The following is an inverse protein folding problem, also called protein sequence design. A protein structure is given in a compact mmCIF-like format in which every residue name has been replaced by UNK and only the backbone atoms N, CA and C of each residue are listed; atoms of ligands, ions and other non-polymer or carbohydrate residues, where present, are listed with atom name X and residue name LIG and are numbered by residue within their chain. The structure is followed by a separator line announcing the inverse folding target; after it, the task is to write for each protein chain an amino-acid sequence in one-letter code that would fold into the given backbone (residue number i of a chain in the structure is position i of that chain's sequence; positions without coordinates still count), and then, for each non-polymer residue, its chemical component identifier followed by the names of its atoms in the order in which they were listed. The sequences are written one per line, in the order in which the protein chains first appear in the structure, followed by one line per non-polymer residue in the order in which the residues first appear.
data_IF_499377463579
#
_entry.id   IF_499377463579
#
_cell.length_a   1.000
_cell.length_b   1.000
_cell.length_c   1.000
_cell.angle_alpha   90.00
_cell.angle_beta   90.00
_cell.angle_gamma   90.00
#
_symmetry.space_group_name_H-M   'P 1'
#
loop_
_entity.id
_entity.type
_entity.pdbx_description
1 polymer ?
#
# COMPACT_ATOMS: atom_id res chain seq x y z
N UNK A 1 0.48 9.91 -7.17
CA UNK A 1 1.33 9.69 -6.70
C UNK A 1 2.37 9.52 -5.61
N UNK A 2 3.05 8.68 -5.89
CA UNK A 2 3.70 7.99 -5.31
C UNK A 2 5.36 8.27 -4.71
N UNK A 3 5.85 8.05 -3.90
CA UNK A 3 7.41 8.50 -3.96
C UNK A 3 8.36 7.46 -3.95
N UNK A 4 9.46 7.51 -4.32
CA UNK A 4 10.54 6.36 -4.02
C UNK A 4 10.62 5.57 -2.76
N UNK A 5 11.27 4.81 -2.33
CA UNK A 5 10.99 4.00 -1.33
C UNK A 5 12.18 5.06 -0.71
N UNK A 6 11.90 5.11 0.53
CA UNK A 6 12.64 5.97 2.05
C UNK A 6 12.76 5.14 2.86
N UNK A 7 14.47 4.66 3.41
CA UNK A 7 14.76 4.16 4.49
C UNK A 7 15.38 4.64 5.44
N UNK A 8 14.44 4.94 6.67
CA UNK A 8 14.88 5.74 8.17
C UNK A 8 14.62 5.51 9.50
N UNK A 9 14.65 5.82 10.49
CA UNK A 9 14.39 5.27 11.79
C UNK A 9 13.21 6.37 12.38
N UNK A 10 11.94 5.63 12.29
CA UNK A 10 10.53 6.30 12.42
C UNK A 10 9.99 5.31 14.19
N UNK A 11 9.42 5.78 14.65
CA UNK A 11 8.79 5.79 16.04
C UNK A 11 9.83 4.25 16.84
N UNK A 12 11.17 4.68 16.51
CA UNK A 12 11.80 3.59 17.25
C UNK A 12 12.09 2.75 16.46
N UNK A 13 11.89 2.63 15.66
CA UNK A 13 12.59 1.26 14.62
C UNK A 13 12.84 1.61 13.13
N UNK A 14 13.69 1.22 12.61
CA UNK A 14 14.37 0.96 11.26
C UNK A 14 13.03 0.41 10.55
N UNK A 15 12.76 1.63 9.32
CA UNK A 15 11.73 1.40 8.52
C UNK A 15 11.63 1.13 7.43
N UNK A 16 11.10 0.96 5.76
CA UNK A 16 11.55 1.45 4.73
C UNK A 16 9.84 2.13 4.50
N UNK A 17 9.38 2.96 4.39
CA UNK A 17 8.27 3.94 3.85
C UNK A 17 8.09 4.54 2.50
N UNK A 18 6.89 4.39 1.95
CA UNK A 18 6.40 4.92 0.81
C UNK A 18 5.46 6.15 0.74
N UNK A 19 5.74 7.41 0.41
CA UNK A 19 4.66 8.49 1.01
C UNK A 19 3.23 8.28 -0.84
N UNK A 20 2.65 8.30 -0.20
CA UNK A 20 1.22 8.81 -1.55
C UNK A 20 0.56 9.91 -1.07
N UNK A 21 0.11 9.89 -2.41
CA UNK A 21 -0.77 11.52 -2.56
C UNK A 21 -1.83 10.67 -3.02
N UNK A 22 -3.44 11.27 -2.28
CA UNK A 22 -4.46 10.95 -2.46
C UNK A 22 -5.72 11.98 -2.65
N UNK A 23 -6.59 11.77 -3.03
CA UNK A 23 -7.40 13.34 -3.72
C UNK A 23 -9.06 12.39 -3.02
N UNK A 24 -9.87 13.27 -2.69
CA UNK A 24 -11.48 12.76 -2.80
C UNK A 24 -11.81 12.62 -4.59
N UNK A 25 -12.78 12.38 -4.72
CA UNK A 25 -13.44 12.23 -6.21
C UNK A 25 -13.97 13.38 -6.24
N UNK A 26 -13.78 13.86 -7.61
CA UNK A 26 -14.96 15.04 -8.06
C UNK A 26 -15.89 15.67 -7.76
N UNK A 27 -17.07 14.52 -7.08
CA UNK A 27 -18.17 15.21 -7.24
C UNK A 27 -18.46 14.82 -5.30
N UNK A 28 -17.12 14.92 -4.73
CA UNK A 28 -17.04 15.47 -3.23
C UNK A 28 -16.22 16.27 -2.74
N UNK A 29 -16.69 16.35 -1.44
CA UNK A 29 -15.49 17.36 -1.09
C UNK A 29 -14.41 17.92 -1.49
N UNK A 30 -13.62 18.90 -1.36
CA UNK A 30 -12.45 19.24 -2.61
C UNK A 30 -11.99 18.81 -1.00
N UNK A 31 -10.77 17.44 -1.32
CA UNK A 31 -9.52 16.83 0.00
C UNK A 31 -8.39 16.27 -0.77
N UNK A 32 -7.71 16.34 -0.30
CA UNK A 32 -6.26 15.85 -0.48
C UNK A 32 -5.24 15.19 0.55
N UNK A 33 -4.56 14.44 0.50
CA UNK A 33 -3.74 13.91 1.61
C UNK A 33 -3.05 13.07 1.42
N UNK A 34 -1.53 13.24 1.72
CA UNK A 34 -0.44 12.60 2.14
C UNK A 34 -0.22 11.24 3.38
N UNK A 35 -0.65 10.17 2.55
CA UNK A 35 -0.49 8.99 3.90
C UNK A 35 1.30 8.34 3.40
N UNK A 36 1.76 7.95 4.69
CA UNK A 36 2.97 7.02 4.67
C UNK A 36 2.40 5.30 4.89
N UNK A 37 3.25 4.75 4.03
CA UNK A 37 3.09 3.03 4.03
C UNK A 37 4.09 2.49 4.23
N UNK A 38 4.49 1.30 5.39
CA UNK A 38 6.13 1.05 5.60
C UNK A 38 5.52 -0.24 4.29
N UNK A 39 6.71 -0.87 3.59
CA UNK A 39 6.73 -1.45 2.53
C UNK A 39 6.62 -2.65 3.53
N UNK A 40 6.97 -3.42 4.40
CA UNK A 40 6.85 -4.52 5.25
C UNK A 40 5.06 -4.64 5.09
N UNK A 41 4.67 -4.13 5.24
CA UNK A 41 3.03 -3.91 5.90
C UNK A 41 2.60 -4.28 4.30
N UNK A 42 2.67 -3.70 3.07
CA UNK A 42 2.51 -3.84 1.82
C UNK A 42 2.80 -5.45 1.61
N UNK A 43 3.78 -6.18 1.83
CA UNK A 43 4.53 -7.32 1.63
C UNK A 43 3.61 -8.70 2.66
N UNK A 44 2.98 -7.73 3.67
CA UNK A 44 2.84 -8.92 4.82
C UNK A 44 1.24 -8.82 4.31
N UNK A 45 0.41 -7.77 3.93
CA UNK A 45 -0.94 -8.07 3.10
C UNK A 45 -1.02 -9.05 2.12
N UNK A 46 0.09 -9.20 1.25
CA UNK A 46 0.21 -10.00 -0.49
C UNK A 46 0.32 -11.32 0.52
N UNK A 47 0.98 -11.80 2.17
CA UNK A 47 1.14 -12.93 2.72
C UNK A 47 0.01 -13.18 3.46
N UNK A 48 -1.15 -12.25 3.00
CA UNK A 48 -2.21 -12.59 4.09
C UNK A 48 -3.54 -13.13 3.31
N UNK A 49 -4.65 -13.31 3.66
CA UNK A 49 -5.80 -14.08 2.97
C UNK A 49 -5.83 -13.40 1.58
N UNK A 50 -6.38 -14.17 0.35
CA UNK A 50 -7.43 -13.48 -0.62
C UNK A 50 -8.94 -13.20 -0.47
N UNK A 51 -9.03 -12.23 -1.15
CA UNK A 51 -10.90 -12.10 -1.01
C UNK A 51 -11.34 -12.87 -2.81
N UNK A 52 -12.46 -13.31 -2.46
CA UNK A 52 -13.33 -14.26 -3.27
C UNK A 52 -14.75 -14.19 -3.58
N UNK A 53 -14.96 -13.90 -4.86
CA UNK A 53 -16.76 -13.69 -4.25
C UNK A 53 -17.13 -14.65 -5.56
N UNK A 54 -17.63 -15.43 -5.03
CA UNK A 54 -18.05 -16.88 -5.48
C UNK A 54 -18.72 -16.73 -6.81
N UNK A 55 -19.94 -16.09 -6.98
CA UNK A 55 -20.84 -15.55 -8.06
C UNK A 55 -20.98 -13.63 -8.33
N UNK A 56 -21.17 -13.21 -9.12
CA UNK A 56 -21.80 -11.67 -9.64
C UNK A 56 -22.74 -11.46 -8.45
N UNK A 57 -23.56 -12.43 -7.56
CA UNK A 57 -24.56 -11.85 -6.51
C UNK A 57 -23.68 -12.22 -5.01
N UNK A 58 -22.83 -12.98 -4.90
CA UNK A 58 -22.31 -13.38 -4.16
C UNK A 58 -21.96 -12.33 -3.12
N UNK A 59 -21.48 -11.92 -1.72
CA UNK A 59 -20.62 -10.96 -1.00
C UNK A 59 -19.10 -11.28 -1.19
N UNK A 60 -18.53 -10.50 -1.54
CA UNK A 60 -16.97 -10.46 -1.33
C UNK A 60 -16.60 -10.91 0.47
N UNK A 61 -15.78 -12.19 0.24
CA UNK A 61 -15.44 -12.73 1.56
C UNK A 61 -13.73 -13.22 1.49
N UNK A 62 -13.88 -13.67 2.49
CA UNK A 62 -12.04 -14.34 2.98
C UNK A 62 -12.11 -15.58 2.02
N UNK A 63 -11.17 -15.68 1.61
CA UNK A 63 -10.85 -17.40 1.00
C UNK A 63 -10.41 -18.06 1.89
N UNK A 64 -11.38 -19.12 2.63
CA UNK A 64 -10.51 -19.94 3.63
C UNK A 64 -8.64 -20.93 3.16
N UNK A 65 -7.92 -20.90 3.95
CA UNK A 65 -6.64 -21.15 3.60
C UNK A 65 -6.58 -22.84 3.01
N UNK A 66 -7.71 -23.61 3.53
CA UNK A 66 -7.63 -24.86 2.67
C UNK A 66 -7.79 -24.64 0.94
N UNK A 67 -8.49 -24.03 0.40
CA UNK A 67 -8.91 -23.84 -0.68
C UNK A 67 -7.65 -23.04 -1.45
N UNK A 68 -6.61 -22.48 -0.99
CA UNK A 68 -5.05 -21.66 -1.33
C UNK A 68 -4.41 -22.98 -1.78
N UNK A 69 -4.36 -23.09 -3.30
CA UNK A 69 -3.18 -24.16 -3.47
C UNK A 69 -2.06 -24.04 -3.31
N UNK A 70 -1.00 -25.08 -3.45
CA UNK A 70 0.53 -25.14 -3.23
C UNK A 70 1.48 -25.38 -4.98
N UNK A 71 2.14 -24.30 -4.88
CA UNK A 71 2.84 -23.35 -4.01
C UNK A 71 2.00 -22.25 -4.00
N UNK A 72 2.15 -21.70 -2.64
CA UNK A 72 0.89 -20.20 -2.33
C UNK A 72 1.29 -19.70 -4.21
N UNK A 73 -0.16 -19.12 -4.07
CA UNK A 73 0.14 -17.87 -5.59
C UNK A 73 0.92 -16.80 -5.28
N UNK A 74 1.34 -16.09 -5.85
CA UNK A 74 2.36 -15.19 -5.91
C UNK A 74 3.31 -14.71 -5.31
N UNK A 75 3.84 -16.21 -5.41
CA UNK A 75 4.95 -16.31 -4.81
C UNK A 75 5.93 -16.38 -5.65
N UNK A 76 7.18 -15.34 -5.64
CA UNK A 76 8.59 -15.77 -7.00
C UNK A 76 9.25 -17.20 -6.74
N UNK A 77 9.18 -17.53 -7.89
CA UNK A 77 9.82 -19.01 -8.30
C UNK A 77 11.03 -18.41 -9.19
N UNK A 78 11.65 -19.68 -9.60
CA UNK A 78 12.83 -19.64 -9.96
C UNK A 78 12.36 -19.50 -11.58
N UNK A 79 11.18 -20.63 -12.15
CA UNK A 79 10.67 -20.80 -13.37
C UNK A 79 9.41 -20.93 -13.11
N UNK A 80 8.46 -19.65 -13.70
CA UNK A 80 6.93 -19.42 -13.42
C UNK A 80 6.27 -20.41 -14.11
N UNK A 81 7.04 -20.76 -15.04
CA UNK A 81 6.29 -21.75 -16.17
C UNK A 81 6.35 -23.31 -15.81
N UNK A 82 6.80 -23.50 -14.98
CA UNK A 82 6.59 -24.98 -13.88
C UNK A 82 5.41 -25.14 -13.08
N UNK A 83 4.85 -23.65 -12.69
CA UNK A 83 3.71 -24.03 -12.01
C UNK A 83 2.51 -24.29 -12.32
N UNK A 84 1.71 -25.25 -11.49
CA UNK A 84 0.89 -26.14 -11.50
C UNK A 84 0.13 -24.72 -12.34
N UNK A 85 -1.07 -25.42 -12.92
CA UNK A 85 -2.24 -24.68 -13.88
C UNK A 85 -3.47 -24.29 -12.93
N UNK A 86 -3.31 -25.35 -11.92
CA UNK A 86 -4.42 -24.77 -10.75
C UNK A 86 -3.77 -23.58 -9.96
N UNK A 87 -2.14 -23.52 -9.31
CA UNK A 87 -1.73 -22.15 -8.55
C UNK A 87 -2.49 -21.11 -9.58
N UNK A 88 -1.74 -21.56 -11.16
CA UNK A 88 -1.78 -20.18 -11.90
C UNK A 88 -2.84 -19.86 -12.60
N UNK A 89 -4.07 -20.70 -12.47
CA UNK A 89 -5.71 -20.34 -12.34
C UNK A 89 -6.00 -19.62 -11.20
N UNK A 90 -5.92 -19.89 -10.35
CA UNK A 90 -6.20 -19.18 -8.78
C UNK A 90 -5.69 -17.89 -8.49
N UNK A 91 -4.19 -17.65 -9.07
CA UNK A 91 -3.96 -15.88 -9.02
C UNK A 91 -4.59 -15.05 -10.05
N UNK A 92 -5.11 -15.84 -11.24
CA UNK A 92 -6.16 -14.74 -11.97
C UNK A 92 -7.23 -14.94 -12.01
N UNK A 93 -8.41 -15.51 -11.41
CA UNK A 93 -9.54 -15.45 -10.20
C UNK A 93 -9.31 -14.24 -9.45
N UNK A 94 -8.16 -14.49 -8.27
CA UNK A 94 -8.27 -14.04 -6.78
C UNK A 94 -7.08 -13.12 -6.80
N UNK A 95 -7.03 -11.90 -7.63
CA UNK A 95 -5.80 -10.83 -7.85
C UNK A 95 -6.14 -10.18 -6.59
N UNK A 96 -7.26 -9.85 -5.85
CA UNK A 96 -7.40 -9.07 -4.49
C UNK A 96 -7.23 -9.73 -3.31
N UNK A 97 -6.36 -8.99 -2.40
CA UNK A 97 -6.11 -8.95 -0.77
C UNK A 97 -7.47 -9.01 -0.79
N UNK A 98 -7.81 -10.03 0.69
CA UNK A 98 -8.78 -9.48 1.88
C UNK A 98 -8.62 -8.27 2.81
N UNK A 99 -7.33 -8.05 2.95
CA UNK A 99 -6.80 -7.16 4.31
C UNK A 99 -6.49 -5.99 3.15
N UNK A 100 -6.60 -4.47 3.54
CA UNK A 100 -6.35 -3.08 3.21
C UNK A 100 -4.91 -2.72 3.52
N UNK A 101 -3.86 -2.24 2.67
CA UNK A 101 -2.42 -2.01 3.90
C UNK A 101 -2.72 -0.81 4.58
N UNK A 102 -2.39 -0.47 6.09
CA UNK A 102 -3.08 0.20 6.68
C UNK A 102 -1.74 1.21 6.80
N UNK A 103 -2.00 2.68 6.92
CA UNK A 103 -0.82 3.75 6.94
C UNK A 103 -0.18 3.49 8.01
N UNK A 104 1.07 3.68 8.16
CA UNK A 104 2.02 3.47 8.76
C UNK A 104 1.72 4.48 10.24
N UNK A 105 1.20 5.74 9.94
CA UNK A 105 0.65 6.45 11.40
C UNK A 105 -0.38 6.42 11.89
N UNK A 106 -1.36 4.97 11.19
CA UNK A 106 -2.71 5.36 11.50
C UNK A 106 -3.71 6.32 10.75
N UNK A 107 -3.09 7.40 10.36
CA UNK A 107 -3.88 8.71 9.80
C UNK A 107 -2.73 9.33 9.19
N UNK A 108 -3.49 9.99 8.12
CA UNK A 108 -2.62 10.76 7.04
C UNK A 108 -1.41 11.85 7.66
N UNK A 109 -0.32 12.02 7.48
CA UNK A 109 0.98 12.97 7.47
C UNK A 109 0.38 14.43 7.49
N UNK A 110 -0.27 14.32 6.24
CA UNK A 110 -0.83 15.49 5.84
C UNK A 110 -1.88 15.63 5.17
N UNK A 111 -3.14 17.17 5.65
CA UNK A 111 -4.25 17.03 4.72
C UNK A 111 -4.70 18.22 4.25
N UNK A 112 -5.51 18.27 3.15
CA UNK A 112 -6.00 19.77 3.09
C UNK A 112 -7.05 19.46 2.30
N UNK A 113 -8.03 20.06 2.67
CA UNK A 113 -9.07 20.95 1.66
C UNK A 113 -9.40 22.01 1.32
N UNK A 114 -9.31 22.29 0.14
CA UNK A 114 -9.66 22.93 -0.86
C UNK A 114 -10.65 22.98 -2.09
N UNK A 115 -10.91 23.91 -2.49
CA UNK A 115 -11.81 23.75 -3.34
C UNK A 115 -10.75 24.24 -4.78
N UNK A 116 -9.42 24.82 -4.49
CA UNK A 116 -9.13 25.35 -5.54
C UNK A 116 -7.67 24.50 -5.89
N UNK A 117 -7.71 23.35 -5.31
CA UNK A 117 -6.17 23.04 -5.82
C UNK A 117 -6.27 21.60 -5.08
N UNK A 118 -5.04 20.94 -5.59
CA UNK A 118 -5.27 19.12 -5.16
C UNK A 118 -3.61 18.36 -4.76
N UNK A 119 -3.37 17.86 -4.36
CA UNK A 119 -2.52 17.11 -4.84
C UNK A 119 -2.00 16.45 -5.90
N UNK A 120 -0.62 16.78 -6.21
CA UNK A 120 -0.64 16.02 -8.26
C UNK A 120 0.65 15.21 -7.52
N UNK A 121 1.70 15.19 -6.73
CA UNK A 121 3.21 14.96 -6.93
C UNK A 121 3.43 15.12 -5.46
N UNK A 122 3.98 14.00 -5.11
CA UNK A 122 5.32 14.07 -3.78
C UNK A 122 6.51 13.78 -4.36
N UNK A 123 7.61 14.42 -3.54
CA UNK A 123 8.95 14.38 -3.61
C UNK A 123 9.20 14.14 -2.33
N UNK A 124 10.38 13.26 -1.42
CA UNK A 124 10.87 13.33 -0.39
C UNK A 124 12.64 13.60 0.07
N UNK A 125 13.48 14.56 0.83
CA UNK A 125 14.27 14.35 0.88
C UNK A 125 14.36 13.63 2.45
N UNK A 126 15.03 12.59 2.34
CA UNK A 126 14.79 11.69 3.63
C UNK A 126 16.12 12.19 4.73
N UNK A 127 15.67 11.37 5.99
CA UNK A 127 16.34 11.65 7.00
C UNK A 127 17.51 12.88 7.47
N UNK A 128 16.71 14.22 6.69
CA UNK A 128 17.20 15.56 7.33
C UNK A 128 17.42 15.44 8.59
N UNK A 129 19.37 15.47 9.37
CA UNK A 129 19.04 16.18 10.41
C UNK A 129 19.09 17.35 10.94
N UNK A 130 18.16 17.08 11.97
CA UNK A 130 17.82 19.17 12.69
C UNK A 130 18.94 19.19 13.71
N UNK A 131 18.46 20.83 14.38
CA UNK A 131 19.51 20.93 15.20
C UNK A 131 19.42 20.26 16.30
N UNK A 132 18.30 20.01 16.84
CA UNK A 132 18.10 19.01 18.10
C UNK A 132 18.83 17.69 17.84
N UNK A 133 19.31 17.15 16.84
CA UNK A 133 20.03 15.61 16.46
C UNK A 133 19.11 15.07 16.39
N UNK A 134 17.83 15.33 15.83
CA UNK A 134 16.51 14.05 15.33
C UNK A 134 16.83 14.26 13.70
N UNK A 135 16.03 13.07 12.84
CA UNK A 135 15.87 12.93 10.97
C UNK A 135 14.70 13.58 11.04
N UNK A 136 14.47 14.00 10.21
CA UNK A 136 13.48 14.09 9.80
C UNK A 136 13.01 13.86 7.85
N UNK A 137 12.20 13.59 7.54
CA UNK A 137 11.68 13.17 6.45
C UNK A 137 11.37 14.81 5.89
N UNK A 138 11.46 15.41 4.79
CA UNK A 138 10.58 16.35 4.19
C UNK A 138 10.25 16.35 2.67
N UNK A 139 8.95 16.58 2.93
CA UNK A 139 7.82 16.42 1.55
C UNK A 139 7.70 17.60 0.96
N UNK A 140 7.92 17.53 -0.17
CA UNK A 140 8.07 18.70 -1.20
C UNK A 140 6.07 17.97 -2.14
N UNK A 141 5.14 18.80 -2.02
CA UNK A 141 3.91 18.22 -1.93
C UNK A 141 3.21 19.28 -3.60
N UNK A 142 3.56 18.71 -4.59
CA UNK A 142 3.30 19.17 -6.14
C UNK A 142 1.24 19.75 -6.00
N UNK A 143 0.78 20.97 -6.09
CA UNK A 143 -0.34 20.86 -6.45
C UNK A 143 -1.13 21.77 -7.74
#
# INVERSE_FOLDING_TARGET
SMSEVTEGFYAGKHDQLIYGVFTTPVNSIGGSAVCAFAMKSVLDVFQGPFKEQETINSNWLKVLPEKVPEPRPGACVNDSRTLPDITVNFVKTHPLMDEAVQSFFALPVITKVSFNYRFTKVAVDPQVKALDGRTYDILYIGT
#
